data_IF_400479126791
#
_entry.id   IF_400479126791
#
_cell.length_a   1.000
_cell.length_b   1.000
_cell.length_c   1.000
_cell.angle_alpha   90.00
_cell.angle_beta   90.00
_cell.angle_gamma   90.00
#
_symmetry.space_group_name_H-M   'P 1'
#
loop_
_entity.id
_entity.type
_entity.pdbx_description
1 polymer ?
#
# COMPACT_ATOMS: atom_id res chain seq x y z
N UNK A 1 -10.20 5.57 -12.90
CA UNK A 1 -9.28 5.34 -12.27
C UNK A 1 -9.66 6.54 -10.66
N UNK A 2 -9.20 6.09 -9.64
CA UNK A 2 -9.50 6.48 -8.43
C UNK A 2 -8.74 6.37 -7.53
N UNK A 3 -8.51 7.80 -6.86
CA UNK A 3 -7.11 8.15 -5.44
C UNK A 3 -7.73 8.78 -4.40
N UNK A 4 -7.11 8.69 -3.45
CA UNK A 4 -7.42 8.88 -2.13
C UNK A 4 -5.70 9.19 -1.19
N UNK A 5 -5.96 9.77 -0.88
CA UNK A 5 -4.58 10.43 0.12
C UNK A 5 -5.30 10.83 1.75
N UNK A 6 -4.55 10.59 2.93
CA UNK A 6 -4.58 10.93 4.06
C UNK A 6 -3.27 10.91 4.85
N UNK A 7 -3.37 11.94 5.94
CA UNK A 7 -2.23 11.94 6.32
C UNK A 7 -2.79 11.52 7.73
N UNK A 8 -1.85 10.74 8.77
CA UNK A 8 -1.94 10.51 9.58
C UNK A 8 -0.66 11.11 11.19
N UNK A 9 -1.38 12.09 11.52
CA UNK A 9 -0.09 12.85 12.55
C UNK A 9 -0.58 12.26 13.86
N UNK A 10 0.40 11.76 14.51
CA UNK A 10 1.11 11.17 15.59
C UNK A 10 1.50 11.45 16.55
N UNK A 11 1.60 11.32 18.03
CA UNK A 11 2.50 11.05 18.85
C UNK A 11 3.68 9.97 19.08
N UNK A 12 4.61 10.07 19.45
CA UNK A 12 5.93 9.03 19.47
C UNK A 12 5.30 7.60 19.92
N UNK A 13 4.69 7.58 20.87
CA UNK A 13 4.10 6.39 21.58
C UNK A 13 3.11 5.25 20.26
N UNK A 14 2.13 6.54 19.72
CA UNK A 14 1.27 6.20 18.76
C UNK A 14 2.39 5.64 17.62
N UNK A 15 2.88 6.52 17.03
CA UNK A 15 3.21 6.60 15.96
C UNK A 15 4.40 5.38 15.91
N UNK A 16 5.20 4.58 16.89
CA UNK A 16 5.77 3.37 16.55
C UNK A 16 5.03 2.29 16.64
N UNK A 17 4.04 2.28 17.71
CA UNK A 17 2.54 1.33 17.29
C UNK A 17 2.21 0.93 16.14
N UNK A 18 1.57 1.80 15.70
CA UNK A 18 0.48 2.32 14.65
C UNK A 18 2.08 1.83 12.83
N UNK A 19 3.21 2.17 12.68
CA UNK A 19 4.17 1.40 12.24
C UNK A 19 4.74 -0.05 12.63
N UNK A 20 4.80 -0.57 13.37
CA UNK A 20 4.37 -1.71 13.42
C UNK A 20 3.45 -2.88 12.83
N UNK A 21 2.31 -1.81 13.09
CA UNK A 21 1.23 -2.76 12.66
C UNK A 21 0.91 -2.77 10.79
N UNK A 22 1.31 -1.13 10.48
CA UNK A 22 1.76 -1.27 9.25
C UNK A 22 2.76 -2.41 8.61
N UNK A 23 3.62 -2.50 9.09
CA UNK A 23 4.89 -2.84 8.40
C UNK A 23 4.44 -4.82 8.79
N UNK A 24 3.88 -5.22 9.85
CA UNK A 24 3.38 -6.70 10.35
C UNK A 24 1.92 -6.84 9.21
N UNK A 25 1.20 -6.09 8.72
CA UNK A 25 0.16 -6.03 8.25
C UNK A 25 0.98 -6.56 6.93
N UNK A 26 2.01 -5.70 6.10
CA UNK A 26 2.29 -5.95 4.85
C UNK A 26 3.29 -7.26 4.59
N UNK A 27 3.95 -7.37 5.64
CA UNK A 27 4.72 -8.61 5.71
C UNK A 27 4.18 -9.58 5.67
N UNK A 28 3.42 -9.94 6.46
CA UNK A 28 2.35 -11.45 6.00
C UNK A 28 1.46 -11.12 5.11
N UNK A 29 1.27 -10.25 4.29
CA UNK A 29 0.74 -10.22 2.90
C UNK A 29 1.35 -10.69 1.50
N UNK A 30 0.74 -11.81 1.22
CA UNK A 30 1.67 -12.06 -0.21
C UNK A 30 1.82 -11.17 -1.42
N UNK A 31 1.45 -10.04 -0.85
CA UNK A 31 1.36 -8.99 -2.00
C UNK A 31 1.49 -7.63 -1.55
N UNK A 32 2.47 -7.86 -0.44
CA UNK A 32 2.88 -6.76 0.01
C UNK A 32 4.42 -6.37 -0.18
N UNK A 33 4.52 -5.41 -0.09
CA UNK A 33 6.20 -4.77 0.10
C UNK A 33 6.27 -4.01 0.97
N UNK A 34 7.20 -3.99 1.89
CA UNK A 34 7.62 -3.03 2.38
C UNK A 34 9.62 -3.17 2.13
N UNK A 35 9.78 -1.41 2.65
CA UNK A 35 11.07 -0.64 2.59
C UNK A 35 11.19 -0.17 3.58
N UNK A 36 12.39 -0.45 4.49
CA UNK A 36 13.02 0.38 5.50
C UNK A 36 14.01 0.86 5.65
N UNK A 37 13.99 2.49 5.80
CA UNK A 37 15.35 3.42 5.54
C UNK A 37 16.34 3.64 6.65
N UNK A 38 17.33 3.61 6.51
CA UNK A 38 18.38 4.14 7.48
C UNK A 38 17.96 5.13 8.16
N UNK A 39 18.19 5.57 9.74
CA UNK A 39 17.93 6.35 10.37
C UNK A 39 16.88 6.05 12.03
N UNK A 40 15.75 5.06 11.64
CA UNK A 40 14.36 4.60 12.13
C UNK A 40 14.15 3.37 11.63
N UNK A 41 14.02 2.63 12.79
CA UNK A 41 13.40 1.34 12.01
C UNK A 41 12.03 1.29 12.13
N UNK A 42 11.16 2.78 12.34
CA UNK A 42 9.62 3.04 11.64
C UNK A 42 10.24 3.68 10.35
N UNK A 43 11.21 3.85 9.85
CA UNK A 43 11.40 5.01 8.69
C UNK A 43 11.20 4.16 7.74
N UNK A 44 9.85 3.94 6.62
CA UNK A 44 9.51 3.28 5.99
C UNK A 44 8.82 3.33 4.90
N UNK A 45 8.92 3.19 3.44
CA UNK A 45 7.68 2.62 2.38
C UNK A 45 6.68 1.51 2.54
N UNK A 46 5.48 1.32 2.86
CA UNK A 46 5.05 -0.35 2.41
C UNK A 46 3.84 0.02 1.54
N UNK A 47 3.62 -0.87 1.13
CA UNK A 47 2.60 -1.20 -0.66
C UNK A 47 2.18 -2.46 0.35
N UNK A 48 0.70 -2.46 -0.34
CA UNK A 48 -0.08 -3.45 -0.57
C UNK A 48 -1.30 -3.60 -1.57
N UNK A 49 -0.76 -4.71 -2.71
CA UNK A 49 -1.57 -4.76 -3.87
C UNK A 49 -2.54 -5.96 -4.03
N UNK A 50 -3.68 -5.47 -4.48
CA UNK A 50 -4.96 -6.33 -4.65
C UNK A 50 -5.73 -6.60 -5.92
N UNK A 51 -5.75 -7.48 -6.02
CA UNK A 51 -6.44 -7.78 -7.64
C UNK A 51 -7.84 -8.13 -6.99
N UNK A 52 -9.17 -7.63 -8.25
CA UNK A 52 -10.20 -8.02 -8.29
C UNK A 52 -11.31 -7.86 -9.14
N UNK A 53 -12.05 -8.43 -9.86
CA UNK A 53 -12.71 -8.30 -11.02
C UNK A 53 -12.68 -7.13 -12.06
N UNK A 54 -11.37 -7.65 -12.40
CA UNK A 54 -10.10 -6.73 -13.98
C UNK A 54 -10.34 -5.28 -13.09
N UNK A 55 -9.62 -5.32 -11.95
CA UNK A 55 -9.03 -3.73 -11.39
C UNK A 55 -8.19 -4.42 -10.73
N UNK A 56 -6.94 -3.17 -10.21
CA UNK A 56 -5.55 -3.52 -9.46
C UNK A 56 -6.20 -2.42 -8.43
N UNK A 57 -6.21 -2.85 -6.91
CA UNK A 57 -6.08 -1.57 -6.09
C UNK A 57 -4.64 -1.79 -5.39
N UNK A 58 -4.45 -0.77 -4.82
CA UNK A 58 -3.36 -0.64 -3.95
C UNK A 58 -3.54 0.20 -2.90
N UNK A 59 -2.55 -0.08 -1.71
CA UNK A 59 -2.36 0.89 -0.83
C UNK A 59 -0.85 1.02 -0.76
N UNK A 60 -0.68 2.49 -0.21
CA UNK A 60 0.74 3.03 -0.05
C UNK A 60 1.09 3.64 1.38
N UNK A 61 2.06 3.36 1.94
CA UNK A 61 1.81 4.14 3.31
C UNK A 61 3.56 4.53 3.73
N UNK A 62 3.91 5.73 3.90
CA UNK A 62 5.26 6.43 3.95
C UNK A 62 5.16 6.94 5.23
N UNK A 63 6.13 6.54 6.58
CA UNK A 63 6.15 6.96 7.82
C UNK A 63 7.50 7.62 7.97
N UNK A 64 7.76 8.94 8.50
CA UNK A 64 8.34 9.65 8.32
C UNK A 64 8.57 10.13 10.36
N UNK A 65 9.50 9.29 10.60
CA UNK A 65 9.38 8.90 12.34
C UNK A 65 9.97 10.49 12.82
N UNK A 66 10.38 11.26 11.87
CA UNK A 66 10.89 12.55 12.69
C UNK A 66 9.67 13.20 12.88
N UNK A 67 8.45 13.60 11.86
CA UNK A 67 7.82 14.58 11.63
C UNK A 67 6.20 13.80 12.59
N UNK A 68 6.36 12.29 13.06
CA UNK A 68 5.27 11.73 13.52
C UNK A 68 4.49 11.64 12.68
N UNK A 69 4.88 11.70 11.39
CA UNK A 69 3.82 11.31 10.25
C UNK A 69 3.54 10.06 9.29
N UNK A 70 2.13 9.46 9.46
CA UNK A 70 2.23 8.39 8.00
C UNK A 70 0.79 8.81 6.87
N UNK A 71 2.04 9.11 5.78
CA UNK A 71 1.41 9.54 4.82
C UNK A 71 0.27 8.04 4.08
N UNK A 72 -0.97 8.09 3.83
CA UNK A 72 -1.25 7.21 3.30
C UNK A 72 -2.11 7.36 2.10
N UNK A 73 -2.30 6.44 1.03
CA UNK A 73 -2.77 6.45 -0.28
C UNK A 73 -2.83 5.41 -0.25
N UNK A 74 -4.62 5.60 -1.28
CA UNK A 74 -5.26 4.40 -2.15
C UNK A 74 -5.53 4.77 -3.51
N UNK A 75 -5.27 3.56 -4.30
CA UNK A 75 -5.39 3.97 -5.81
C UNK A 75 -6.42 2.90 -6.29
N UNK A 76 -7.26 2.74 -7.39
CA UNK A 76 -7.79 1.71 -7.87
C UNK A 76 -7.46 1.98 -9.55
N UNK A 77 -7.39 1.08 -10.09
CA UNK A 77 -7.38 1.12 -11.46
C UNK A 77 -7.91 -0.61 -12.69
N UNK A 78 -8.51 0.06 -13.25
CA UNK A 78 -9.65 -0.57 -14.13
C UNK A 78 -8.19 -1.57 -14.84
N UNK A 79 -8.13 -2.34 -15.45
CA UNK A 79 -7.01 -3.77 -15.73
C UNK A 79 -7.64 -3.99 -17.39
N UNK A 80 -6.83 -3.03 -18.65
CA UNK A 80 -7.40 -4.11 -19.45
C UNK A 80 -7.01 -4.72 -19.73
N UNK A 81 -7.84 -5.71 -20.41
CA UNK A 81 -8.34 -7.04 -20.98
C UNK A 81 -7.56 -7.45 -22.33
N UNK A 82 -6.25 -8.00 -22.50
CA UNK A 82 -5.88 -8.16 -24.09
C UNK A 82 -7.24 -8.52 -25.05
N UNK A 83 -7.14 -7.53 -26.31
CA UNK A 83 -8.59 -8.45 -27.26
C UNK A 83 -8.51 -10.00 -27.76
N UNK A 84 -7.11 -10.35 -27.33
CA UNK A 84 -6.32 -11.88 -27.91
C UNK A 84 -7.18 -12.74 -26.80
N UNK A 85 -7.40 -12.20 -25.72
CA UNK A 85 -8.09 -13.51 -24.50
C UNK A 85 -9.41 -13.55 -24.79
N UNK A 86 -10.10 -12.59 -25.39
CA UNK A 86 -11.86 -12.56 -25.97
C UNK A 86 -12.15 -13.49 -26.74
N UNK A 87 -11.15 -13.79 -27.91
CA UNK A 87 -11.39 -14.88 -28.97
C UNK A 87 -11.34 -15.85 -28.54
N UNK A 88 -10.39 -16.43 -27.02
CA UNK A 88 -10.79 -18.37 -27.06
C UNK A 88 -11.58 -18.67 -25.32
N UNK A 89 -12.42 -17.21 -25.28
CA UNK A 89 -13.58 -17.78 -24.17
C UNK A 89 -14.98 -17.89 -25.15
N UNK A 90 -14.94 -18.20 -26.37
CA UNK A 90 -16.15 -17.99 -27.13
C UNK A 90 -16.18 -19.49 -27.95
N UNK A 91 -15.43 -20.27 -27.75
CA UNK A 91 -15.30 -21.85 -28.60
C UNK A 91 -15.70 -22.70 -27.54
#
# INVERSE_FOLDING_TARGET
YEFAARVEVLTPGSFAGRAQELLALVSDHPHGLAGVFPGSPHAFTALLAQRHEGQVHWRTWHAYPQDGQVVATRTRVGVRVPTSQLSRASV
#
